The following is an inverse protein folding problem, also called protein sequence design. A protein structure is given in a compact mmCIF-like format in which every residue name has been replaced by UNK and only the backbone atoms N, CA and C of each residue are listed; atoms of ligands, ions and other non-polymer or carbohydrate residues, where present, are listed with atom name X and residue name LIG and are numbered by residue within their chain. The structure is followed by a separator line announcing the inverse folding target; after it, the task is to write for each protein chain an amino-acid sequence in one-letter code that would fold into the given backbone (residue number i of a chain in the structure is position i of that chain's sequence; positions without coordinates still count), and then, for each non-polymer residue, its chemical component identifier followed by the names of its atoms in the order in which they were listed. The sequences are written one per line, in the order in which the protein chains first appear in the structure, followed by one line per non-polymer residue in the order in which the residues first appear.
data_IF_658764696213
#
_entry.id   IF_658764696213
#
_cell.length_a   1.000
_cell.length_b   1.000
_cell.length_c   1.000
_cell.angle_alpha   90.00
_cell.angle_beta   90.00
_cell.angle_gamma   90.00
#
_symmetry.space_group_name_H-M   'P 1'
#
loop_
_entity.id
_entity.type
_entity.pdbx_description
1 polymer ?
#
# COMPACT_ATOMS: atom_id res chain seq x y z
N UNK A 1 -33.34 -21.14 65.86
CA UNK A 1 -33.28 -20.00 65.57
C UNK A 1 -32.41 -19.59 65.73
N UNK A 2 -31.05 -19.90 64.88
CA UNK A 2 -29.35 -19.10 65.55
C UNK A 2 -29.01 -18.40 63.80
N UNK A 3 -28.81 -17.98 63.22
CA UNK A 3 -27.85 -16.78 62.39
C UNK A 3 -28.04 -17.54 61.15
N UNK A 4 -28.23 -16.67 60.07
CA UNK A 4 -27.65 -17.10 58.97
C UNK A 4 -27.41 -15.64 58.04
N UNK A 5 -26.94 -14.80 58.92
CA UNK A 5 -26.27 -13.45 58.64
C UNK A 5 -24.28 -13.04 58.55
N UNK A 6 -24.34 -14.46 58.09
CA UNK A 6 -22.38 -13.88 57.69
C UNK A 6 -21.64 -14.00 56.74
N UNK A 7 -22.18 -14.47 55.55
CA UNK A 7 -21.31 -14.66 54.49
C UNK A 7 -22.11 -13.31 52.78
N UNK A 8 -22.38 -12.46 53.46
CA UNK A 8 -22.36 -11.47 52.13
C UNK A 8 -21.36 -10.29 52.07
N UNK A 9 -20.45 -10.58 53.01
CA UNK A 9 -19.66 -9.29 53.37
C UNK A 9 -18.64 -9.46 52.42
N UNK A 10 -18.41 -10.45 51.99
CA UNK A 10 -17.00 -10.46 51.35
C UNK A 10 -16.40 -11.10 49.94
N UNK A 11 -17.69 -10.31 49.37
CA UNK A 11 -17.64 -10.08 47.97
C UNK A 11 -17.32 -8.69 47.30
N UNK A 12 -17.05 -7.83 48.29
CA UNK A 12 -16.60 -6.19 47.71
C UNK A 12 -15.47 -6.22 47.52
N UNK A 13 -14.42 -7.58 47.09
CA UNK A 13 -13.37 -7.60 46.85
C UNK A 13 -12.71 -6.69 45.22
N UNK A 14 -12.32 -5.86 44.84
CA UNK A 14 -11.78 -5.14 43.96
C UNK A 14 -12.40 -5.42 42.60
N UNK A 15 -13.23 -5.04 42.30
CA UNK A 15 -13.42 -4.34 40.81
C UNK A 15 -12.91 -3.41 40.70
N UNK A 16 -11.36 -3.02 40.61
CA UNK A 16 -10.34 -2.02 39.79
C UNK A 16 -11.01 -1.62 38.55
N UNK A 17 -12.23 -0.88 38.32
CA UNK A 17 -12.33 -0.19 36.80
C UNK A 17 -10.36 -0.37 36.46
N UNK A 18 -10.29 -0.85 35.79
CA UNK A 18 -9.09 -0.14 34.57
C UNK A 18 -9.94 0.58 33.46
N UNK A 19 -10.41 1.59 34.23
CA UNK A 19 -10.55 2.76 33.00
C UNK A 19 -8.62 3.20 32.56
N UNK A 20 -8.93 1.98 31.43
CA UNK A 20 -8.27 2.69 30.03
C UNK A 20 -8.23 4.87 29.83
N UNK A 21 -7.41 4.82 30.88
CA UNK A 21 -7.06 6.49 30.71
C UNK A 21 -6.73 6.23 29.43
N UNK A 22 -7.17 6.19 28.10
CA UNK A 22 -7.12 6.61 26.98
C UNK A 22 -6.58 7.99 26.50
N UNK A 23 -5.10 7.82 26.97
CA UNK A 23 -3.71 8.83 26.18
C UNK A 23 -4.81 9.64 25.04
N UNK A 24 -4.85 10.90 25.13
CA UNK A 24 -5.10 11.76 23.78
C UNK A 24 -3.91 11.85 22.87
N UNK A 25 -3.20 10.92 23.15
CA UNK A 25 -1.48 11.22 22.57
C UNK A 25 -2.04 10.68 21.27
N UNK A 26 -2.11 11.35 19.76
CA UNK A 26 -1.98 11.06 18.91
C UNK A 26 -1.17 9.81 18.59
N UNK A 27 -1.06 8.64 17.91
CA UNK A 27 -0.23 7.64 17.38
C UNK A 27 0.52 8.00 16.44
N UNK A 28 2.33 8.32 17.65
CA UNK A 28 3.61 8.97 17.12
C UNK A 28 3.89 8.33 15.43
N UNK A 29 3.85 8.88 14.61
CA UNK A 29 4.45 8.55 13.51
C UNK A 29 6.08 7.97 13.50
N UNK A 30 6.31 6.72 13.72
CA UNK A 30 7.49 6.22 13.69
C UNK A 30 8.33 6.65 12.58
N UNK A 31 8.47 7.01 11.23
CA UNK A 31 9.58 7.82 10.45
C UNK A 31 8.44 8.41 9.65
N UNK A 32 8.30 10.18 9.55
CA UNK A 32 7.98 10.38 8.51
C UNK A 32 9.28 11.54 7.65
N UNK A 33 9.32 11.06 6.51
CA UNK A 33 10.13 11.95 5.95
C UNK A 33 9.84 13.90 5.91
N UNK A 34 10.82 14.18 6.16
CA UNK A 34 10.49 16.21 6.02
C UNK A 34 11.12 16.92 5.05
N UNK A 35 12.02 16.44 3.80
CA UNK A 35 12.53 16.60 2.47
C UNK A 35 12.04 17.73 2.13
N UNK A 36 10.48 17.16 1.72
CA UNK A 36 9.76 17.66 0.75
C UNK A 36 8.71 19.10 1.40
N UNK A 37 8.32 19.13 2.29
CA UNK A 37 7.38 20.10 2.89
C UNK A 37 7.87 20.39 4.12
N UNK A 38 8.73 20.19 4.82
CA UNK A 38 9.44 20.55 6.29
C UNK A 38 8.77 20.08 7.05
N UNK A 39 7.25 19.35 7.13
CA UNK A 39 7.12 18.31 8.04
C UNK A 39 7.00 16.80 7.73
N UNK A 40 6.85 15.78 8.95
CA UNK A 40 6.51 14.86 8.94
C UNK A 40 5.57 14.51 7.86
N UNK A 41 6.02 13.42 6.71
CA UNK A 41 4.95 13.04 5.79
C UNK A 41 5.72 11.46 4.97
N UNK A 42 4.94 10.40 5.15
CA UNK A 42 5.06 9.59 4.68
C UNK A 42 3.70 8.91 4.11
N UNK A 43 3.76 8.23 3.27
CA UNK A 43 2.07 8.29 2.52
C UNK A 43 2.00 6.58 2.05
N UNK A 44 1.37 6.02 2.04
CA UNK A 44 1.40 4.26 1.34
C UNK A 44 2.68 3.87 1.33
N UNK A 45 2.83 3.74 2.96
CA UNK A 45 4.27 2.91 3.53
C UNK A 45 4.54 0.94 2.86
N UNK A 46 5.19 0.56 2.62
CA UNK A 46 5.65 -0.79 2.31
C UNK A 46 6.57 -0.89 2.76
N UNK A 47 7.19 -2.06 3.57
CA UNK A 47 8.51 -2.80 3.81
C UNK A 47 8.78 -4.31 3.70
N UNK A 48 9.44 -4.11 3.19
CA UNK A 48 10.46 -5.12 2.75
C UNK A 48 12.03 -5.20 3.79
N UNK A 49 11.98 -7.31 4.13
CA UNK A 49 13.10 -7.42 4.76
C UNK A 49 14.43 -8.14 3.65
N UNK A 50 15.57 -6.92 3.36
CA UNK A 50 16.08 -7.51 2.26
C UNK A 50 17.33 -7.46 3.10
N UNK A 51 18.63 -8.36 2.91
CA UNK A 51 19.81 -8.64 3.15
C UNK A 51 20.47 -8.04 4.58
N UNK A 52 19.27 -8.42 5.50
CA UNK A 52 19.58 -8.07 6.71
C UNK A 52 18.92 -6.80 7.49
N UNK A 53 18.24 -6.10 6.72
CA UNK A 53 17.85 -4.80 7.24
C UNK A 53 16.36 -4.52 6.17
N UNK A 54 15.35 -3.74 6.93
CA UNK A 54 14.26 -3.55 6.42
C UNK A 54 14.59 -2.36 5.73
N UNK A 55 13.80 -2.26 4.47
CA UNK A 55 13.22 -1.08 3.73
C UNK A 55 12.02 -0.73 3.43
N UNK A 56 11.64 0.70 3.78
CA UNK A 56 10.47 1.25 3.48
C UNK A 56 10.31 2.56 2.19
N UNK A 57 9.49 1.71 1.46
CA UNK A 57 8.99 2.67 0.01
C UNK A 57 7.81 3.08 0.67
N UNK A 58 8.00 4.17 0.29
CA UNK A 58 6.00 5.51 0.96
C UNK A 58 6.34 6.63 -0.13
N UNK A 59 5.30 7.11 -0.67
CA UNK A 59 5.14 8.19 -1.49
C UNK A 59 5.42 8.91 -0.47
N UNK A 60 5.84 10.09 -1.34
CA UNK A 60 6.20 11.77 -0.76
C UNK A 60 5.56 12.60 -1.57
N UNK A 61 5.24 13.81 -1.15
CA UNK A 61 4.84 15.07 -2.28
C UNK A 61 5.94 15.43 -2.82
N UNK A 62 4.66 16.92 -3.41
CA UNK A 62 6.00 17.66 -4.35
C UNK A 62 6.76 18.64 -2.83
N UNK A 63 7.76 19.15 -3.68
CA UNK A 63 8.65 20.31 -2.91
C UNK A 63 7.19 21.12 -2.84
N UNK A 64 7.56 21.79 -1.84
CA UNK A 64 6.85 23.00 -1.08
C UNK A 64 7.75 24.00 -1.88
N UNK A 65 6.16 24.87 -2.39
CA UNK A 65 6.30 25.76 -3.35
C UNK A 65 7.06 25.61 -4.71
N UNK A 66 6.91 24.45 -5.22
CA UNK A 66 7.22 23.66 -6.21
C UNK A 66 6.00 22.17 -6.71
N UNK A 67 4.86 22.21 -7.36
CA UNK A 67 4.35 21.76 -7.14
C UNK A 67 4.24 20.93 -8.17
N UNK A 68 4.92 21.46 -9.53
CA UNK A 68 5.30 20.39 -10.44
C UNK A 68 6.76 19.73 -10.35
N UNK A 69 6.78 19.58 -9.20
CA UNK A 69 8.03 18.33 -9.00
C UNK A 69 7.47 17.37 -8.94
N UNK A 70 6.04 17.21 -8.57
CA UNK A 70 5.55 16.22 -8.48
C UNK A 70 5.15 14.80 -7.57
N UNK A 71 4.70 14.17 -7.07
CA UNK A 71 5.09 12.99 -6.58
C UNK A 71 6.15 11.95 -6.79
N UNK A 72 7.06 11.57 -5.43
CA UNK A 72 8.29 10.69 -5.91
C UNK A 72 7.90 9.26 -4.39
N UNK A 73 8.65 8.23 -4.45
CA UNK A 73 8.60 7.36 -3.40
C UNK A 73 10.18 7.61 -2.94
N UNK A 74 9.99 7.72 -1.41
CA UNK A 74 10.93 7.89 -0.95
C UNK A 74 11.76 6.64 -0.30
N UNK A 75 12.93 6.45 -0.03
CA UNK A 75 13.64 5.25 0.38
C UNK A 75 13.30 5.38 1.80
N UNK A 76 13.30 4.61 2.81
CA UNK A 76 14.05 4.50 4.35
C UNK A 76 14.90 3.33 4.24
N UNK A 77 15.66 3.42 5.42
CA UNK A 77 16.23 1.78 6.00
C UNK A 77 16.15 2.00 7.58
N UNK A 78 16.22 0.75 7.92
CA UNK A 78 15.83 0.19 9.54
C UNK A 78 16.41 -1.05 9.55
N UNK A 79 16.56 -1.32 11.30
CA UNK A 79 17.21 -2.54 11.62
C UNK A 79 16.29 -3.25 12.45
N UNK A 80 15.61 -2.49 13.46
CA UNK A 80 14.75 -2.63 14.81
C UNK A 80 13.18 -2.21 13.99
N UNK A 81 12.76 -1.77 12.99
CA UNK A 81 11.33 -1.43 12.53
C UNK A 81 11.07 0.06 13.15
N UNK A 82 12.07 0.35 14.34
CA UNK A 82 11.84 1.32 15.42
C UNK A 82 12.10 2.54 14.90
N UNK A 83 13.44 2.90 14.23
CA UNK A 83 14.61 3.67 13.78
C UNK A 83 14.86 3.62 12.59
N UNK A 84 14.55 5.08 11.61
CA UNK A 84 14.72 4.37 10.17
C UNK A 84 15.28 6.01 9.94
N UNK A 85 15.84 5.15 8.87
CA UNK A 85 16.66 6.56 8.43
C UNK A 85 16.53 6.64 6.31
N UNK A 86 16.34 8.29 6.06
CA UNK A 86 16.15 8.32 4.79
C UNK A 86 17.61 7.85 3.81
N UNK A 87 17.44 6.81 3.00
CA UNK A 87 18.69 6.62 2.41
C UNK A 87 18.30 6.75 0.64
N UNK A 88 17.45 7.21 0.37
CA UNK A 88 17.34 7.64 -1.37
C UNK A 88 15.74 7.90 -1.51
N UNK A 89 15.64 8.36 -3.07
CA UNK A 89 14.27 8.42 -3.71
C UNK A 89 14.38 7.74 -5.27
N UNK A 90 12.97 7.54 -5.41
CA UNK A 90 12.90 7.45 -6.63
C UNK A 90 12.25 8.47 -7.86
N UNK A 91 12.53 9.21 -8.22
CA UNK A 91 12.07 10.41 -9.24
C UNK A 91 11.66 9.83 -10.64
N UNK A 92 10.73 10.53 -10.63
CA UNK A 92 10.66 10.31 -12.90
C UNK A 92 11.88 9.76 -13.20
N UNK A 93 11.90 9.27 -14.03
CA UNK A 93 12.86 9.25 -15.18
C UNK A 93 12.35 9.45 -16.48
N UNK A 94 13.86 10.81 -17.03
CA UNK A 94 13.45 11.37 -18.32
C UNK A 94 12.79 11.20 -19.06
N UNK A 95 12.99 9.74 -19.81
CA UNK A 95 12.41 8.40 -21.04
C UNK A 95 11.08 8.63 -21.07
N UNK A 96 10.55 8.25 -19.17
CA UNK A 96 9.75 7.82 -18.91
C UNK A 96 8.06 8.92 -18.95
N UNK A 97 7.93 9.64 -20.26
CA UNK A 97 6.51 10.10 -20.40
C UNK A 97 5.38 10.13 -19.72
N UNK A 98 5.26 8.61 -19.23
CA UNK A 98 3.97 8.36 -18.55
C UNK A 98 4.23 8.71 -16.77
N UNK A 99 5.91 8.99 -16.14
CA UNK A 99 6.24 9.27 -14.86
C UNK A 99 5.80 11.04 -15.00
N UNK A 100 6.01 11.54 -16.01
CA UNK A 100 6.18 13.26 -16.27
C UNK A 100 5.57 13.95 -14.45
N UNK A 101 4.37 13.47 -14.43
CA UNK A 101 3.35 14.18 -13.14
C UNK A 101 3.50 13.59 -11.82
N UNK A 102 4.63 12.66 -11.64
CA UNK A 102 4.96 12.03 -10.39
C UNK A 102 4.65 10.63 -10.82
N UNK A 103 4.90 9.76 -9.49
CA UNK A 103 4.76 8.20 -9.07
C UNK A 103 4.82 8.15 -7.61
N UNK A 104 4.29 6.90 -7.35
CA UNK A 104 3.53 7.02 -5.88
C UNK A 104 3.05 5.29 -5.75
N UNK A 105 2.94 5.55 -4.44
CA UNK A 105 1.62 4.34 -3.55
C UNK A 105 2.79 2.96 -3.58
N UNK A 106 4.07 2.87 -3.60
CA UNK A 106 4.88 1.21 -3.50
C UNK A 106 4.42 0.58 -3.48
N UNK A 107 3.88 -0.97 -3.70
CA UNK A 107 3.95 -2.05 -3.52
C UNK A 107 5.61 -2.63 -3.29
N UNK A 108 6.09 -3.32 -2.98
CA UNK A 108 7.13 -4.60 -3.04
C UNK A 108 7.60 -5.57 -2.62
N UNK A 109 7.83 -6.83 -3.21
CA UNK A 109 8.46 -8.09 -2.99
C UNK A 109 10.42 -7.86 -2.90
N UNK A 110 10.59 -9.28 -2.34
CA UNK A 110 11.84 -9.80 -2.47
C UNK A 110 11.74 -11.19 -3.61
N UNK A 111 12.56 -10.91 -4.53
CA UNK A 111 12.40 -12.23 -5.57
C UNK A 111 14.00 -12.55 -6.25
N UNK A 112 14.26 -13.59 -5.88
CA UNK A 112 15.98 -14.28 -7.00
C UNK A 112 16.74 -13.26 -6.09
N UNK A 113 16.83 -12.76 -4.59
CA UNK A 113 18.23 -11.93 -4.18
C UNK A 113 17.69 -10.35 -4.54
N UNK A 114 16.84 -9.84 -4.97
CA UNK A 114 16.28 -8.72 -5.55
C UNK A 114 15.31 -8.10 -5.56
N UNK A 115 14.84 -7.13 -4.70
CA UNK A 115 14.00 -5.78 -4.29
C UNK A 115 13.21 -6.04 -6.04
N UNK A 116 12.22 -6.14 -6.06
CA UNK A 116 10.92 -5.40 -7.07
C UNK A 116 9.81 -4.90 -6.23
N UNK A 117 9.98 -3.64 -7.35
CA UNK A 117 9.11 -2.28 -6.96
C UNK A 117 8.12 -2.14 -7.55
N UNK A 118 6.54 -2.38 -7.32
CA UNK A 118 5.53 -1.96 -7.83
C UNK A 118 5.22 -0.87 -7.79
N UNK A 119 4.60 0.40 -8.84
CA UNK A 119 3.97 1.94 -8.26
C UNK A 119 3.50 2.07 -9.51
N UNK A 120 2.57 3.13 -8.96
CA UNK A 120 1.92 3.83 -9.98
C UNK A 120 2.45 5.28 -10.53
N UNK A 121 1.66 5.48 -11.78
CA UNK A 121 1.49 6.93 -12.53
C UNK A 121 0.82 7.33 -11.73
N UNK A 122 1.34 8.89 -11.47
CA UNK A 122 0.48 9.70 -10.95
C UNK A 122 0.14 10.90 -11.68
N UNK A 123 -1.74 11.72 -11.95
CA UNK A 123 -1.64 12.98 -12.28
C UNK A 123 -2.11 12.28 -13.91
N UNK A 124 -1.82 11.20 -14.63
CA UNK A 124 -2.41 11.20 -15.84
C UNK A 124 -4.06 10.74 -15.98
N UNK A 125 -4.87 10.78 -14.69
CA UNK A 125 -5.99 10.38 -14.38
C UNK A 125 -6.70 9.10 -14.98
N UNK A 126 -7.36 9.13 -15.67
CA UNK A 126 -7.82 7.35 -16.32
C UNK A 126 -6.40 6.49 -16.91
N UNK A 127 -5.70 7.24 -17.03
CA UNK A 127 -4.25 6.59 -18.25
C UNK A 127 -3.42 6.48 -16.99
N UNK A 128 -3.50 6.50 -15.34
CA UNK A 128 -2.71 6.11 -14.46
C UNK A 128 -2.59 4.54 -14.63
N UNK A 129 -1.23 3.93 -14.29
CA UNK A 129 -0.95 2.43 -14.59
C UNK A 129 -0.65 1.90 -13.56
N UNK A 130 -0.18 0.99 -13.24
CA UNK A 130 0.92 -0.32 -12.39
C UNK A 130 2.67 0.03 -13.64
N UNK A 131 3.30 0.80 -12.90
CA UNK A 131 5.08 0.63 -13.62
C UNK A 131 5.40 -0.50 -12.51
N UNK A 132 6.74 -1.36 -12.87
CA UNK A 132 7.75 -1.76 -12.27
C UNK A 132 8.60 -1.22 -12.44
N UNK A 133 9.95 -1.95 -11.28
CA UNK A 133 11.17 -1.54 -11.32
C UNK A 133 11.96 -2.35 -10.10
N UNK A 134 13.47 -2.48 -10.53
CA UNK A 134 14.42 -3.89 -9.86
C UNK A 134 15.18 -3.00 -9.20
N UNK A 135 16.03 -3.43 -8.76
CA UNK A 135 16.81 -3.08 -7.88
C UNK A 135 17.57 -4.54 -6.82
N UNK A 136 18.93 -4.69 -7.35
CA UNK A 136 20.05 -5.47 -6.62
C UNK A 136 20.28 -5.19 -5.32
N UNK A 137 20.27 -3.50 -4.67
CA UNK A 137 20.59 -3.27 -3.49
C UNK A 137 19.03 -2.36 -2.71
N UNK A 138 18.20 -2.45 -3.48
CA UNK A 138 16.67 -1.91 -2.86
C UNK A 138 16.78 -0.09 -2.99
N UNK A 139 17.95 0.19 -3.40
CA UNK A 139 18.18 1.84 -3.17
C UNK A 139 17.78 2.33 -4.95
N UNK A 140 18.82 1.58 -5.89
CA UNK A 140 18.96 1.94 -6.94
C UNK A 140 17.98 0.92 -8.08
N UNK A 141 17.11 1.77 -8.30
CA UNK A 141 15.97 0.73 -9.46
C UNK A 141 16.41 0.89 -10.86
N UNK A 142 16.19 -0.18 -11.40
CA UNK A 142 16.46 -0.35 -13.43
C UNK A 142 14.95 -0.12 -13.66
N UNK A 143 14.17 0.78 -14.77
CA UNK A 143 12.69 0.51 -14.80
C UNK A 143 12.47 -0.41 -15.84
N UNK A 144 11.97 -1.23 -15.62
CA UNK A 144 11.11 -2.23 -16.22
C UNK A 144 10.70 -1.70 -17.84
N UNK A 145 11.00 -2.05 -18.56
CA UNK A 145 11.29 -2.23 -20.48
C UNK A 145 10.14 -2.18 -20.81
N UNK A 146 8.85 -2.88 -20.21
CA UNK A 146 8.10 -2.69 -20.55
C UNK A 146 7.10 -1.76 -19.59
N UNK A 147 7.27 -1.15 -19.10
CA UNK A 147 6.64 -0.07 -18.27
C UNK A 147 5.62 0.65 -19.52
N UNK A 148 4.04 1.00 -18.89
CA UNK A 148 3.45 0.39 -17.83
C UNK A 148 3.09 -1.09 -17.83
N UNK A 149 3.45 -1.94 -17.00
CA UNK A 149 2.82 -3.31 -16.97
C UNK A 149 1.84 -3.47 -17.36
N UNK A 150 0.89 -2.89 -16.08
CA UNK A 150 -0.57 -3.16 -16.59
C UNK A 150 -1.32 -1.95 -16.29
N UNK A 151 -2.75 -2.21 -16.90
CA UNK A 151 -4.04 -1.15 -17.33
C UNK A 151 -4.98 -2.54 -17.24
N UNK A 152 -6.22 -2.52 -16.15
CA UNK A 152 -7.06 -3.40 -16.32
C UNK A 152 -7.83 -3.23 -17.71
N UNK A 153 -9.12 -4.05 -18.14
CA UNK A 153 -9.75 -3.94 -19.00
C UNK A 153 -10.74 -4.46 -18.93
N UNK A 154 -11.49 -4.15 -19.62
CA UNK A 154 -13.18 -4.15 -19.65
C UNK A 154 -14.44 -3.30 -19.35
N UNK A 155 -15.62 -3.46 -19.50
CA UNK A 155 -16.97 -2.65 -19.30
C UNK A 155 -17.13 -1.92 -17.97
N UNK A 156 -16.21 -3.11 -17.05
CA UNK A 156 -16.17 -3.06 -15.49
C UNK A 156 -15.24 -1.48 -14.80
N UNK A 157 -14.43 -1.45 -15.87
CA UNK A 157 -13.16 -0.49 -15.51
C UNK A 157 -12.90 0.68 -16.43
N UNK A 158 -12.52 1.84 -15.99
CA UNK A 158 -12.02 3.09 -16.98
C UNK A 158 -10.76 3.02 -17.31
N UNK A 159 -10.08 2.26 -16.92
CA UNK A 159 -9.11 1.31 -17.26
C UNK A 159 -7.54 2.16 -16.50
N UNK A 160 -8.20 2.57 -15.56
CA UNK A 160 -6.90 3.00 -14.62
C UNK A 160 -6.83 2.22 -13.50
N UNK A 161 -4.96 1.78 -12.90
CA UNK A 161 -4.61 0.92 -12.12
C UNK A 161 -3.94 1.60 -11.04
N UNK A 162 -4.36 1.55 -9.82
CA UNK A 162 -3.17 2.35 -8.79
C UNK A 162 -3.14 1.18 -7.48
N UNK A 163 -2.35 1.69 -6.64
CA UNK A 163 -2.46 1.22 -5.34
C UNK A 163 -2.08 -0.52 -5.59
N UNK A 164 -0.95 -1.02 -6.06
CA UNK A 164 -0.19 -2.07 -6.73
C UNK A 164 0.25 -2.32 -5.56
N UNK A 165 -0.51 -4.01 -4.85
CA UNK A 165 -0.23 -4.89 -3.93
C UNK A 165 0.42 -6.29 -4.70
N UNK A 166 1.50 -6.66 -4.63
CA UNK A 166 1.73 -7.55 -5.35
C UNK A 166 2.32 -8.88 -4.02
N UNK A 167 1.87 -9.88 -4.03
CA UNK A 167 2.29 -11.46 -3.35
C UNK A 167 2.44 -12.85 -4.48
N UNK A 168 3.42 -13.76 -3.49
CA UNK A 168 3.70 -14.73 -4.31
C UNK A 168 2.63 -15.57 -3.62
N UNK A 169 1.87 -16.90 -4.41
CA UNK A 169 0.76 -17.35 -3.45
C UNK A 169 0.87 -19.02 -4.48
N UNK A 170 1.12 -19.63 -4.11
CA UNK A 170 0.73 -21.57 -4.44
C UNK A 170 1.68 -21.31 -6.05
N UNK A 171 2.75 -20.57 -6.04
CA UNK A 171 3.56 -20.52 -7.07
C UNK A 171 3.33 -19.80 -8.26
N UNK A 172 2.54 -18.76 -8.34
CA UNK A 172 2.19 -17.46 -9.12
C UNK A 172 2.06 -16.16 -8.26
N UNK A 173 2.24 -15.08 -9.24
CA UNK A 173 2.51 -13.83 -8.54
C UNK A 173 0.83 -13.14 -8.71
N UNK A 174 0.32 -12.87 -7.67
CA UNK A 174 -1.08 -11.74 -7.66
C UNK A 174 -1.02 -10.70 -7.35
N UNK A 175 -1.34 -9.59 -8.59
CA UNK A 175 -0.83 -8.10 -8.19
C UNK A 175 -2.97 -7.79 -8.52
N UNK A 176 -3.21 -7.49 -6.60
CA UNK A 176 -3.79 -6.06 -6.40
C UNK A 176 -3.98 -4.73 -6.55
N UNK A 177 -4.68 -4.55 -7.52
CA UNK A 177 -4.78 -3.25 -8.03
C UNK A 177 -5.95 -2.24 -7.43
N UNK A 178 -6.01 -1.03 -7.16
CA UNK A 178 -7.68 -0.30 -7.11
C UNK A 178 -7.84 0.23 -8.68
N UNK A 179 -8.72 0.53 -8.87
CA UNK A 179 -9.46 1.39 -10.53
C UNK A 179 -10.86 1.89 -9.94
N UNK A 180 -11.28 2.49 -11.26
CA UNK A 180 -12.61 3.21 -10.93
C UNK A 180 -13.80 2.63 -11.81
N UNK A 181 -14.87 2.41 -12.06
CA UNK A 181 -15.48 2.33 -12.55
C UNK A 181 -15.87 3.00 -14.10
N UNK A 182 -16.36 2.59 -15.00
CA UNK A 182 -16.39 3.66 -15.98
C UNK A 182 -16.73 4.77 -16.12
N UNK A 183 -17.13 5.35 -15.09
CA UNK A 183 -18.05 6.87 -14.96
C UNK A 183 -16.99 7.44 -14.13
N UNK A 184 -15.85 7.25 -13.09
CA UNK A 184 -14.67 6.93 -12.94
C UNK A 184 -15.36 7.93 -11.66
N UNK A 185 -16.46 7.32 -11.09
CA UNK A 185 -17.18 7.76 -9.38
C UNK A 185 -16.87 6.72 -8.58
N UNK A 186 -16.97 5.12 -8.65
CA UNK A 186 -16.40 4.15 -7.59
C UNK A 186 -15.37 3.72 -8.00
N UNK A 187 -14.64 3.53 -6.94
CA UNK A 187 -13.04 2.75 -6.43
C UNK A 187 -13.20 1.67 -6.12
N UNK A 188 -12.64 0.60 -6.48
CA UNK A 188 -12.95 -0.67 -6.45
C UNK A 188 -11.27 -1.65 -6.53
N UNK A 189 -11.58 -3.11 -6.17
CA UNK A 189 -10.64 -3.66 -6.30
C UNK A 189 -10.49 -4.73 -7.51
N UNK A 190 -9.50 -4.71 -7.92
CA UNK A 190 -9.28 -5.58 -9.09
C UNK A 190 -8.36 -6.54 -8.88
N UNK A 191 -7.99 -7.86 -9.58
CA UNK A 191 -6.07 -8.59 -9.68
C UNK A 191 -6.02 -9.09 -10.86
N UNK A 192 -5.04 -8.95 -11.36
CA UNK A 192 -3.99 -9.66 -12.31
C UNK A 192 -2.79 -10.94 -11.63
N UNK A 193 -2.85 -11.80 -12.59
CA UNK A 193 -1.78 -13.14 -12.27
C UNK A 193 -0.81 -13.32 -13.46
N UNK A 194 0.43 -13.17 -12.76
CA UNK A 194 1.64 -13.84 -13.57
C UNK A 194 1.98 -14.85 -13.07
N UNK A 195 3.02 -15.89 -14.06
CA UNK A 195 3.04 -17.31 -13.50
C UNK A 195 4.41 -17.05 -12.76
N UNK A 196 4.90 -18.18 -11.61
CA UNK A 196 6.05 -17.92 -10.72
C UNK A 196 7.67 -17.75 -11.41
N UNK A 197 7.90 -18.20 -12.39
CA UNK A 197 8.58 -17.96 -13.33
C UNK A 197 8.93 -16.31 -14.34
N UNK A 198 8.20 -15.28 -13.75
CA UNK A 198 7.70 -14.11 -14.32
C UNK A 198 9.09 -13.15 -14.06
N UNK A 199 9.22 -12.29 -14.86
CA UNK A 199 10.16 -11.49 -15.00
C UNK A 199 9.11 -9.62 -14.59
N UNK A 200 8.13 -10.26 -14.25
CA UNK A 200 7.18 -8.63 -14.63
C UNK A 200 6.94 -8.01 -15.66
N UNK A 201 7.04 -8.58 -16.61
CA UNK A 201 6.91 -8.00 -17.98
C UNK A 201 5.30 -8.06 -18.12
N UNK A 202 4.83 -6.66 -19.10
CA UNK A 202 3.47 -6.34 -19.37
C UNK A 202 2.84 -7.75 -20.26
N UNK A 203 3.49 -8.54 -20.70
CA UNK A 203 2.99 -9.96 -21.24
C UNK A 203 2.55 -10.97 -20.02
N UNK A 204 3.39 -10.84 -19.05
CA UNK A 204 2.82 -11.68 -18.26
C UNK A 204 1.88 -11.93 -17.58
N UNK A 205 1.40 -10.50 -17.47
CA UNK A 205 -0.14 -10.54 -16.47
C UNK A 205 -1.43 -10.50 -17.45
N UNK A 206 -2.16 -11.52 -16.73
CA UNK A 206 -3.47 -11.71 -16.86
C UNK A 206 -4.58 -11.34 -15.85
N UNK A 207 -5.40 -10.45 -16.45
CA UNK A 207 -6.30 -10.10 -15.40
C UNK A 207 -7.49 -11.21 -15.30
N UNK A 208 -7.44 -11.13 -14.01
CA UNK A 208 -8.26 -12.74 -13.40
C UNK A 208 -9.69 -12.66 -13.62
N UNK A 209 -10.61 -11.24 -13.95
CA UNK A 209 -12.15 -11.26 -14.00
C UNK A 209 -12.27 -10.33 -14.91
N UNK A 210 -13.71 -10.75 -15.41
CA UNK A 210 -14.22 -9.05 -16.16
C UNK A 210 -15.22 -8.46 -15.19
N UNK A 211 -14.97 -8.36 -13.51
CA UNK A 211 -15.26 -7.47 -12.80
C UNK A 211 -14.40 -7.24 -11.42
N UNK A 212 -14.83 -6.22 -10.26
CA UNK A 212 -13.97 -6.40 -9.40
C UNK A 212 -14.31 -7.18 -8.79
N UNK A 213 -13.28 -7.47 -7.98
CA UNK A 213 -12.71 -8.62 -6.94
C UNK A 213 -13.48 -8.06 -5.52
N UNK A 214 -14.09 -7.08 -5.44
CA UNK A 214 -14.34 -6.32 -4.49
C UNK A 214 -14.54 -5.10 -4.44
N UNK A 215 -15.70 -4.44 -4.06
CA UNK A 215 -17.09 -3.18 -4.85
C UNK A 215 -17.42 -3.03 -3.42
N UNK A 216 -17.41 -1.60 -3.20
CA UNK A 216 -18.40 -0.66 -2.04
C UNK A 216 -19.48 -1.05 -1.60
N UNK A 217 -19.50 -1.90 -0.49
CA UNK A 217 -21.15 -2.30 -0.19
C UNK A 217 -21.69 -1.54 0.87
N UNK A 218 -20.80 -2.12 1.85
CA UNK A 218 -21.18 -0.96 3.56
C UNK A 218 -20.72 0.65 3.41
N UNK A 219 -21.89 0.81 4.51
CA UNK A 219 -21.27 2.32 4.83
C UNK A 219 -20.47 2.98 5.20
N UNK A 220 -19.51 2.54 5.60
CA UNK A 220 -18.12 3.01 5.73
C UNK A 220 -17.62 2.90 4.77
N UNK A 221 -17.53 2.45 3.79
CA UNK A 221 -16.81 2.65 2.45
C UNK A 221 -17.40 3.66 1.57
N UNK A 222 -18.29 3.98 1.51
CA UNK A 222 -18.43 5.45 0.35
C UNK A 222 -18.62 5.10 -0.86
N UNK A 223 -18.00 5.54 -1.18
CA UNK A 223 -17.26 5.07 -2.93
C UNK A 223 -16.06 4.76 -3.27
N UNK A 224 -15.38 4.54 -2.39
CA UNK A 224 -13.98 3.98 -2.39
C UNK A 224 -13.80 2.87 -1.59
N UNK A 225 -12.80 1.75 -2.57
CA UNK A 225 -11.95 0.78 -1.56
C UNK A 225 -10.66 0.76 -2.43
N UNK A 226 -9.55 1.19 -1.49
CA UNK A 226 -7.93 1.75 -1.87
C UNK A 226 -7.25 0.63 -1.21
N UNK A 227 -6.11 0.40 -1.64
CA UNK A 227 -4.74 0.16 -0.63
C UNK A 227 -4.90 -1.04 -0.31
N UNK A 228 -5.27 -2.47 -1.09
CA UNK A 228 -4.89 -3.71 -0.91
C UNK A 228 -3.83 -3.89 -0.02
N UNK A 229 -4.02 -4.29 1.30
CA UNK A 229 -2.19 -5.74 1.71
C UNK A 229 -2.81 -7.32 2.00
N UNK A 230 -1.67 -8.04 1.25
CA UNK A 230 -2.21 -9.33 1.92
C UNK A 230 -1.54 -9.33 2.80
N UNK A 231 -2.29 -10.40 3.67
CA UNK A 231 -1.38 -11.37 4.50
C UNK A 231 -1.52 -13.25 4.43
N UNK A 232 -0.45 -13.09 3.62
CA UNK A 232 -1.06 -15.13 3.92
C UNK A 232 -0.94 -16.24 4.86
N UNK A 233 -1.78 -16.72 5.21
CA UNK A 233 -1.64 -17.55 6.31
C UNK A 233 -1.80 -18.79 5.68
N UNK A 234 -1.73 -20.02 6.06
CA UNK A 234 -1.38 -21.78 5.31
C UNK A 234 -1.98 -21.17 3.95
N UNK A 235 -2.98 -21.99 3.79
CA UNK A 235 -3.64 -22.22 2.32
C UNK A 235 -4.50 -21.06 2.07
N UNK A 236 -4.50 -19.72 2.60
CA UNK A 236 -5.76 -18.58 2.18
C UNK A 236 -5.02 -16.83 2.25
N UNK A 237 -5.33 -16.20 1.72
CA UNK A 237 -4.91 -14.90 1.81
C UNK A 237 -6.15 -13.66 2.22
N UNK A 238 -5.50 -13.33 3.04
CA UNK A 238 -6.31 -11.92 3.60
C UNK A 238 -6.22 -10.48 3.15
N UNK A 239 -6.72 -10.08 2.48
CA UNK A 239 -7.07 -9.24 1.98
C UNK A 239 -7.55 -7.70 3.40
N UNK A 240 -6.21 -6.77 3.86
CA UNK A 240 -6.87 -5.72 4.39
C UNK A 240 -7.01 -4.38 3.42
N UNK A 241 -8.12 -3.59 3.73
CA UNK A 241 -7.68 -2.59 2.42
C UNK A 241 -8.37 -0.90 3.10
N UNK A 242 -8.79 -0.32 2.81
CA UNK A 242 -9.27 1.42 3.06
C UNK A 242 -10.27 1.89 2.49
N UNK A 243 -10.94 1.97 3.23
CA UNK A 243 -12.86 2.68 2.56
C UNK A 243 -12.46 4.11 2.96
N UNK A 244 -13.92 4.49 2.42
CA UNK A 244 -14.41 6.00 2.98
C UNK A 244 -13.61 7.06 2.12
N UNK A 245 -12.78 7.14 1.27
CA UNK A 245 -12.06 8.11 0.53
C UNK A 245 -11.90 9.56 0.53
N UNK A 246 -11.01 9.84 1.83
CA UNK A 246 -10.67 11.02 2.63
C UNK A 246 -12.03 11.93 3.04
N UNK A 247 -13.45 11.07 3.65
CA UNK A 247 -14.41 11.78 3.76
C UNK A 247 -14.52 11.36 5.49
N UNK A 248 -13.77 10.87 6.12
CA UNK A 248 -13.88 10.72 7.15
C UNK A 248 -13.90 11.42 7.98
N UNK A 249 -15.32 11.58 9.19
CA UNK A 249 -15.18 12.61 9.80
C UNK A 249 -14.54 12.96 10.67
#
# INVERSE_FOLDING_TARGET
MKQLVLIILLLWGNFQLILSQGSSARPLMLYGDTSRVGVPYSKDPHVVNFKGRYLMYHSIPPMKGEPDSGWNIGIAESKDLMNWTKVGEITPAPEADYEKKGLCAPGALVKDGKVHLFYQTYGNGKKDAICHAISDDGIHFRRNPTNPIFHPAGDWTCGRAIDAEVCEFKGRYFLYFATRDKNYDIQMQGVAVAPGNTNFNREDWVQVTDSSILYPVYPWEGKCIEGASIAKKGDKLYMFYAGAYNNAP
#
